data_IF_407858574147
#
_entry.id   IF_407858574147
#
_cell.length_a   1.000
_cell.length_b   1.000
_cell.length_c   1.000
_cell.angle_alpha   90.00
_cell.angle_beta   90.00
_cell.angle_gamma   90.00
#
_symmetry.space_group_name_H-M   'P 1'
#
loop_
_entity.id
_entity.type
_entity.pdbx_description
1 polymer ?
#
# COMPACT_ATOMS: atom_id res chain seq x y z
N UNK A 1 -17.98 2.90 -2.07
CA UNK A 1 -17.03 3.19 -1.15
C UNK A 1 -15.68 2.46 -1.65
N UNK A 2 -14.34 2.31 -1.85
CA UNK A 2 -13.67 1.65 -2.17
C UNK A 2 -12.20 1.30 -1.36
N UNK A 3 -12.39 -0.44 -0.98
CA UNK A 3 -11.33 -1.12 -0.12
C UNK A 3 -10.62 -1.31 -1.01
N UNK A 4 -9.19 -0.68 -0.41
CA UNK A 4 -7.96 -2.11 -1.31
C UNK A 4 -7.40 -2.73 -0.07
N UNK A 5 -7.36 -3.78 -0.03
CA UNK A 5 -6.60 -5.16 0.62
C UNK A 5 -5.37 -5.19 0.37
N UNK A 6 -4.00 -4.75 1.08
CA UNK A 6 -2.72 -5.57 0.57
C UNK A 6 -2.34 -6.65 1.31
N UNK A 7 -2.87 -7.69 0.91
CA UNK A 7 -2.31 -9.45 1.46
C UNK A 7 -1.00 -9.41 1.15
N UNK A 8 -0.07 -9.41 2.30
CA UNK A 8 1.48 -10.00 2.52
C UNK A 8 1.67 -11.37 2.85
N UNK A 9 0.22 -11.85 3.02
CA UNK A 9 0.35 -13.23 3.01
C UNK A 9 1.01 -14.77 2.33
N UNK A 10 1.93 -15.25 2.27
CA UNK A 10 2.06 -15.97 1.21
C UNK A 10 1.22 -17.22 1.18
N UNK A 11 0.29 -17.30 2.01
CA UNK A 11 -0.78 -18.20 1.14
C UNK A 11 -1.83 -17.85 1.05
N UNK A 12 -1.64 -16.22 0.51
CA UNK A 12 -2.84 -15.76 -0.02
C UNK A 12 -4.40 -15.21 0.39
N UNK A 13 -5.28 -16.49 -0.06
CA UNK A 13 -6.50 -15.99 0.26
C UNK A 13 -7.24 -17.71 1.33
N UNK A 14 -5.88 -18.08 1.41
CA UNK A 14 -6.31 -19.27 2.72
C UNK A 14 -5.70 -19.24 3.67
N UNK A 15 -5.01 -17.72 3.81
CA UNK A 15 -4.32 -17.33 4.98
C UNK A 15 -5.42 -17.32 6.06
N UNK A 16 -5.39 -17.61 7.65
CA UNK A 16 -5.92 -17.32 8.90
C UNK A 16 -6.29 -16.02 9.08
N UNK A 17 -5.52 -14.96 8.48
CA UNK A 17 -5.88 -13.09 8.18
C UNK A 17 -6.34 -13.03 7.26
N UNK A 18 -6.37 -13.60 5.89
CA UNK A 18 -7.75 -13.08 5.11
C UNK A 18 -9.14 -13.76 6.05
N UNK A 19 -9.22 -14.62 6.80
CA UNK A 19 -10.49 -15.10 7.17
C UNK A 19 -10.77 -13.85 8.32
N UNK A 20 -9.99 -13.32 8.77
CA UNK A 20 -10.37 -12.05 9.69
C UNK A 20 -11.29 -10.83 8.61
N UNK A 21 -9.87 -10.73 7.66
CA UNK A 21 -10.29 -9.97 7.08
C UNK A 21 -11.77 -9.90 6.19
N UNK A 22 -12.37 -10.67 5.30
CA UNK A 22 -13.42 -11.58 5.33
C UNK A 22 -14.59 -10.82 6.05
N UNK A 23 -14.58 -11.38 6.97
CA UNK A 23 -15.58 -10.78 8.16
C UNK A 23 -15.53 -9.71 8.81
N UNK A 24 -14.45 -8.71 8.47
CA UNK A 24 -14.61 -7.36 8.66
C UNK A 24 -15.28 -6.51 7.15
N UNK A 25 -15.12 -6.66 6.30
CA UNK A 25 -15.58 -6.54 5.33
C UNK A 25 -16.98 -6.71 4.96
N UNK A 26 -17.34 -8.00 5.60
CA UNK A 26 -18.90 -8.83 5.07
C UNK A 26 -19.52 -7.42 6.50
N UNK A 27 -18.73 -7.34 7.67
CA UNK A 27 -19.42 -6.55 8.43
C UNK A 27 -19.76 -5.24 8.14
N UNK A 28 -18.97 -4.65 7.21
CA UNK A 28 -18.72 -3.48 6.46
C UNK A 28 -19.76 -3.30 5.39
N UNK A 29 -19.87 -4.25 4.38
CA UNK A 29 -20.89 -4.13 3.59
C UNK A 29 -22.33 -4.12 4.15
N UNK A 30 -22.63 -4.73 5.99
CA UNK A 30 -23.93 -4.70 6.13
C UNK A 30 -24.69 -2.88 6.34
N UNK A 31 -23.43 -2.47 6.30
CA UNK A 31 -23.79 -0.68 6.76
C UNK A 31 -23.54 0.24 5.50
N UNK A 32 -22.66 0.11 4.54
CA UNK A 32 -22.53 0.39 3.28
C UNK A 32 -22.45 0.08 2.06
N UNK A 33 -22.73 0.76 0.66
CA UNK A 33 -22.29 -0.10 -0.18
C UNK A 33 -20.86 0.30 -0.55
N UNK A 34 -19.80 -1.33 -0.70
CA UNK A 34 -18.25 -1.47 -0.73
C UNK A 34 -18.34 -2.21 -1.94
N UNK A 35 -17.19 -1.29 -2.74
CA UNK A 35 -15.97 -2.27 -3.27
C UNK A 35 -14.41 -2.42 -3.11
N UNK A 36 -14.54 -4.16 -2.95
CA UNK A 36 -13.16 -4.35 -2.67
C UNK A 36 -12.32 -5.31 -3.31
N UNK A 37 -11.04 -4.67 -3.73
CA UNK A 37 -10.22 -5.42 -4.32
C UNK A 37 -9.10 -5.89 -3.13
N UNK A 38 -8.55 -6.97 -3.71
CA UNK A 38 -7.34 -7.53 -2.87
C UNK A 38 -6.21 -7.64 -4.14
N UNK A 39 -5.19 -7.70 -3.46
CA UNK A 39 -3.79 -7.35 -3.87
C UNK A 39 -2.90 -8.46 -3.11
N UNK A 40 -2.63 -9.87 -3.53
CA UNK A 40 -1.86 -10.47 -2.52
C UNK A 40 -0.24 -10.16 -3.48
N UNK A 41 0.59 -9.58 -2.20
CA UNK A 41 1.78 -8.58 -2.72
C UNK A 41 2.39 -9.59 -3.38
N UNK A 42 2.74 -11.42 -2.56
CA UNK A 42 3.61 -11.92 -2.85
C UNK A 42 3.77 -12.74 -4.78
N UNK A 43 2.54 -12.37 -5.08
CA UNK A 43 2.22 -12.75 -6.61
C UNK A 43 2.76 -11.38 -7.25
N UNK A 44 3.22 -10.48 -7.07
CA UNK A 44 3.69 -8.86 -7.43
C UNK A 44 5.18 -8.92 -8.07
N UNK A 45 5.56 -8.57 -9.08
CA UNK A 45 7.41 -8.33 -9.14
C UNK A 45 7.07 -6.29 -8.96
N UNK A 46 8.03 -6.58 -7.86
CA UNK A 46 8.32 -5.13 -7.26
C UNK A 46 9.61 -5.22 -6.68
N UNK A 47 10.24 -4.30 -7.31
CA UNK A 47 11.98 -4.36 -6.90
C UNK A 47 12.57 -3.94 -5.58
N UNK A 48 13.10 -4.33 -5.26
CA UNK A 48 13.56 -3.26 -4.14
C UNK A 48 14.42 -2.21 -3.97
N UNK A 49 13.66 -1.30 -3.27
CA UNK A 49 13.45 0.09 -3.16
C UNK A 49 15.39 -0.06 -2.70
N UNK A 50 15.83 1.20 -3.56
CA UNK A 50 17.69 1.91 -3.77
C UNK A 50 17.70 2.79 -2.54
N UNK A 51 16.82 3.92 -2.15
CA UNK A 51 16.85 4.96 -1.55
C UNK A 51 17.63 6.05 -2.69
N UNK A 52 17.34 5.73 -3.64
CA UNK A 52 17.74 6.68 -4.60
C UNK A 52 17.11 8.01 -5.10
N UNK A 53 15.78 7.92 -4.19
CA UNK A 53 15.22 9.37 -4.45
C UNK A 53 15.09 10.01 -5.94
N UNK A 54 14.55 8.85 -7.09
CA UNK A 54 14.92 9.41 -8.06
C UNK A 54 12.79 9.99 -8.20
N UNK A 55 12.45 9.63 -8.06
CA UNK A 55 11.08 9.75 -7.46
C UNK A 55 10.72 11.16 -6.91
N UNK A 56 11.63 11.27 -6.10
CA UNK A 56 11.00 12.83 -5.45
C UNK A 56 12.18 13.97 -6.55
N UNK A 57 12.42 13.59 -7.46
CA UNK A 57 13.04 14.34 -8.94
C UNK A 57 12.41 14.57 -9.86
N UNK A 58 11.02 12.73 -9.65
CA UNK A 58 10.87 13.07 -11.44
C UNK A 58 9.47 12.84 -11.13
N UNK A 59 8.93 13.51 -10.44
CA UNK A 59 7.59 14.23 -9.90
C UNK A 59 6.87 12.89 -9.59
N UNK A 60 7.19 11.98 -8.59
CA UNK A 60 6.60 10.98 -8.33
C UNK A 60 7.14 9.61 -9.00
N UNK A 61 7.48 9.92 -10.67
CA UNK A 61 7.75 8.50 -11.18
C UNK A 61 9.15 8.05 -10.92
N UNK A 62 9.34 6.50 -10.44
CA UNK A 62 9.94 5.79 -10.22
C UNK A 62 10.78 5.28 -11.87
N UNK A 63 11.87 5.07 -11.75
CA UNK A 63 12.85 4.13 -12.44
C UNK A 63 12.96 3.22 -12.57
N UNK A 64 12.43 2.03 -12.00
CA UNK A 64 11.97 0.29 -12.47
C UNK A 64 10.53 0.32 -12.92
N UNK A 65 10.83 -0.33 -13.78
CA UNK A 65 9.87 -1.37 -14.75
C UNK A 65 8.86 -2.11 -13.84
N UNK A 66 8.05 -2.28 -12.57
CA UNK A 66 7.64 -3.21 -12.24
C UNK A 66 6.17 -3.30 -11.94
N UNK A 67 5.46 -4.06 -10.85
CA UNK A 67 4.18 -3.62 -10.83
C UNK A 67 3.62 -2.43 -9.92
N UNK A 68 4.81 -1.97 -9.76
CA UNK A 68 4.72 -1.04 -8.37
C UNK A 68 3.65 0.48 -8.90
N UNK A 69 3.67 1.12 -10.00
CA UNK A 69 2.85 2.69 -10.63
C UNK A 69 1.45 1.92 -10.73
N UNK A 70 1.09 0.84 -10.68
CA UNK A 70 -0.33 0.44 -10.60
C UNK A 70 -0.89 0.11 -9.51
N UNK A 71 -0.01 -0.45 -8.37
CA UNK A 71 -0.25 -0.86 -6.97
C UNK A 71 -0.48 0.79 -6.62
N UNK A 72 0.28 2.00 -7.21
CA UNK A 72 0.20 3.00 -6.63
C UNK A 72 -0.73 4.07 -7.10
N UNK A 73 -1.61 3.57 -7.84
CA UNK A 73 -2.34 4.70 -8.40
C UNK A 73 -3.62 3.61 -7.58
N UNK A 74 -3.91 2.50 -7.38
CA UNK A 74 -4.52 1.85 -6.74
C UNK A 74 -5.24 2.14 -5.02
N UNK A 75 -3.77 2.39 -4.73
CA UNK A 75 -3.92 3.01 -3.58
C UNK A 75 -4.09 4.60 -3.59
N UNK A 76 -4.18 5.64 -4.51
CA UNK A 76 -4.46 6.40 -5.03
C UNK A 76 -6.80 6.49 -4.65
N UNK A 77 -6.51 5.67 -5.62
CA UNK A 77 -7.81 5.55 -5.89
C UNK A 77 -8.68 4.66 -4.81
N UNK A 78 -8.37 4.56 -4.00
CA UNK A 78 -8.94 3.68 -2.95
C UNK A 78 -9.22 4.80 -2.04
N UNK A 79 -10.20 4.90 -0.88
CA UNK A 79 -11.10 5.13 0.37
C UNK A 79 -10.07 4.51 1.38
N UNK A 80 -10.11 3.38 1.71
CA UNK A 80 -9.35 2.67 2.39
C UNK A 80 -8.52 1.43 2.21
N UNK A 81 -7.16 1.96 2.88
CA UNK A 81 -6.40 0.81 2.55
C UNK A 81 -6.25 -0.06 3.43
N UNK A 82 -5.96 -1.41 3.71
CA UNK A 82 -6.51 -2.64 4.37
C UNK A 82 -5.03 -3.17 4.48
N UNK A 83 -3.92 -3.28 5.66
CA UNK A 83 -3.25 -4.02 5.26
C UNK A 83 -3.08 -5.67 6.25
N UNK A 84 -3.49 -6.76 5.49
CA UNK A 84 -3.14 -8.10 5.94
C UNK A 84 -2.46 -8.55 5.96
N UNK A 85 -1.94 -9.04 6.97
CA UNK A 85 -0.38 -10.20 6.84
C UNK A 85 -0.41 -10.79 8.36
N UNK A 86 0.60 -11.93 8.07
CA UNK A 86 0.59 -12.52 9.28
C UNK A 86 2.01 -11.89 9.99
N UNK A 87 2.16 -12.62 11.32
CA UNK A 87 2.79 -11.57 11.93
C UNK A 87 4.44 -12.52 11.92
N UNK A 88 5.70 -12.17 11.45
CA UNK A 88 6.66 -12.38 10.96
C UNK A 88 8.29 -11.88 11.84
N UNK A 89 8.32 -12.98 12.68
CA UNK A 89 9.59 -12.06 13.26
C UNK A 89 9.13 -10.69 13.89
N UNK A 90 8.38 -11.09 14.79
CA UNK A 90 7.71 -9.82 15.48
C UNK A 90 7.38 -8.41 14.60
N UNK A 91 7.28 -8.57 13.05
CA UNK A 91 6.84 -7.37 12.03
C UNK A 91 6.06 -8.24 10.92
N UNK A 92 5.94 -7.57 10.03
CA UNK A 92 5.08 -7.72 8.78
C UNK A 92 6.13 -8.73 8.13
N UNK A 93 5.71 -9.32 6.87
CA UNK A 93 6.75 -10.20 5.89
C UNK A 93 7.19 -9.28 5.16
N UNK A 94 8.41 -9.74 4.23
CA UNK A 94 9.11 -9.18 3.77
C UNK A 94 8.57 -8.76 2.76
N UNK A 95 7.69 -9.05 1.73
CA UNK A 95 7.31 -8.58 0.88
C UNK A 95 6.13 -7.67 0.93
N UNK A 96 5.79 -7.13 2.06
CA UNK A 96 4.43 -6.39 2.86
C UNK A 96 5.46 -4.83 2.68
N UNK A 97 6.79 -4.87 3.14
CA UNK A 97 7.68 -4.33 3.87
C UNK A 97 8.15 -3.18 2.39
N UNK A 98 8.76 -4.26 1.38
CA UNK A 98 9.15 -4.03 0.23
C UNK A 98 8.20 -2.86 -0.71
N UNK A 99 7.11 -3.51 -0.36
CA UNK A 99 5.44 -2.54 -1.36
C UNK A 99 5.59 -1.30 -0.25
N UNK A 100 5.80 -1.09 0.92
CA UNK A 100 5.71 0.32 1.53
C UNK A 100 6.61 0.67 1.46
N UNK A 101 7.65 0.23 1.83
CA UNK A 101 9.16 1.05 0.77
C UNK A 101 9.05 1.86 -0.20
N UNK A 102 8.41 1.09 -1.16
CA UNK A 102 8.15 1.58 -2.76
C UNK A 102 6.67 2.16 -2.48
N UNK A 103 6.37 3.15 -1.52
CA UNK A 103 4.89 3.91 -1.68
C UNK A 103 6.13 5.51 -1.52
N UNK A 104 7.33 5.48 -1.65
CA UNK A 104 7.90 7.07 -0.88
C UNK A 104 7.41 7.94 -2.37
N UNK A 105 7.03 7.39 -3.90
CA UNK A 105 6.82 8.46 -4.64
C UNK A 105 4.74 9.41 -4.28
N UNK A 106 4.46 8.76 -2.96
CA UNK A 106 3.37 9.49 -2.45
C UNK A 106 3.29 10.74 -1.80
N UNK A 107 4.53 10.68 -1.45
CA UNK A 107 5.36 11.89 -0.58
C UNK A 107 6.23 13.07 -1.38
N UNK A 108 6.18 14.44 -1.22
CA UNK A 108 7.09 15.00 -1.44
C UNK A 108 8.10 15.29 -0.77
N UNK A 109 9.19 15.66 -1.24
CA UNK A 109 10.45 16.31 -0.54
C UNK A 109 9.88 17.34 0.88
N UNK A 110 8.88 18.09 0.29
CA UNK A 110 8.41 18.83 0.77
C UNK A 110 7.92 19.29 2.04
N UNK A 111 8.27 19.96 3.16
CA UNK A 111 7.81 19.58 4.83
C UNK A 111 7.43 20.93 4.60
N UNK A 112 5.64 21.00 5.42
CA UNK A 112 4.91 22.13 5.87
C UNK A 112 5.33 21.94 7.57
N UNK A 113 4.69 22.85 7.90
CA UNK A 113 4.54 22.59 9.58
C UNK A 113 2.87 23.39 9.32
N UNK A 114 2.06 21.88 9.96
CA UNK A 114 1.00 22.16 10.51
C UNK A 114 1.17 21.62 11.97
N UNK A 115 0.89 23.49 12.40
CA UNK A 115 0.25 23.25 14.20
C UNK A 115 1.73 23.26 14.52
N UNK A 116 2.11 22.62 15.74
CA UNK A 116 3.10 22.16 16.36
C UNK A 116 3.89 21.00 15.67
N UNK A 117 3.59 20.32 14.42
CA UNK A 117 4.13 18.99 13.68
C UNK A 117 4.66 19.60 12.51
N UNK A 118 5.85 18.91 12.14
CA UNK A 118 5.95 18.55 10.62
C UNK A 118 5.89 17.66 9.69
N UNK A 119 5.35 17.74 8.53
CA UNK A 119 4.41 16.73 7.54
C UNK A 119 5.05 16.86 6.62
N UNK A 120 5.24 15.74 6.03
CA UNK A 120 5.48 15.81 4.36
C UNK A 120 4.33 15.88 3.69
N UNK A 121 4.76 16.93 2.61
CA UNK A 121 3.42 17.03 1.83
C UNK A 121 3.29 16.30 0.47
N UNK A 122 1.42 15.50 0.59
CA UNK A 122 1.23 14.72 -0.58
C UNK A 122 2.15 15.24 -2.17
N UNK A 123 2.29 14.05 -3.07
CA UNK A 123 2.72 14.25 -3.58
C UNK A 123 1.61 13.24 -5.16
N UNK A 124 1.04 13.87 -5.97
CA UNK A 124 0.46 13.58 -6.72
C UNK A 124 1.43 12.52 -7.95
N UNK A 125 1.28 11.53 -8.11
CA UNK A 125 1.86 10.67 -9.37
C UNK A 125 1.61 11.16 -10.66
N UNK A 126 2.27 11.24 -11.88
CA UNK A 126 1.80 11.79 -13.08
C UNK A 126 2.21 9.81 -13.70
#
# INVERSE_FOLDING_TARGET
MKILVLNGSPKRDQSDTMHITRAFLAGMADGAEIETEVIHVIDRHIELCRGCFACKRNGGSCGYQDDMPGILQKILDSDILLFNSPLYCYGMPAALKNLIDRTMPLSSMAIRKADERYEHVGQAIC
#
